data_IF_817447019235
#
_entry.id   IF_817447019235
#
_cell.length_a   1.000
_cell.length_b   1.000
_cell.length_c   1.000
_cell.angle_alpha   90.00
_cell.angle_beta   90.00
_cell.angle_gamma   90.00
#
_symmetry.space_group_name_H-M   'P 1'
#
loop_
_entity.id
_entity.type
_entity.pdbx_description
1 polymer ?
#
# COMPACT_ATOMS: atom_id res chain seq x y z
N UNK A 1 7.59 4.23 7.21
CA UNK A 1 6.19 3.62 6.18
C UNK A 1 8.20 2.60 5.48
N UNK A 2 8.63 1.86 5.92
CA UNK A 2 8.47 0.37 5.94
C UNK A 2 7.29 -0.02 4.88
N UNK A 3 7.79 -0.81 4.07
CA UNK A 3 7.45 -1.52 2.39
C UNK A 3 6.67 -1.96 2.85
N UNK A 4 5.31 -2.11 2.18
CA UNK A 4 4.73 -3.00 1.84
C UNK A 4 5.01 -4.67 0.86
N UNK A 5 4.96 -5.38 1.04
CA UNK A 5 5.48 -6.38 0.76
C UNK A 5 4.27 -7.88 0.24
N UNK A 6 4.49 -8.18 -1.05
CA UNK A 6 3.87 -8.97 -1.76
C UNK A 6 4.92 -10.03 -2.29
N UNK A 7 4.31 -11.43 -2.18
CA UNK A 7 4.71 -12.22 -3.00
C UNK A 7 3.64 -13.37 -3.47
N UNK A 8 3.55 -14.17 -4.53
CA UNK A 8 3.22 -15.26 -5.47
C UNK A 8 3.57 -15.86 -6.39
N UNK A 9 3.77 -17.25 -6.35
CA UNK A 9 3.44 -18.09 -7.08
C UNK A 9 3.26 -18.14 -8.56
N UNK A 10 3.62 -18.71 -9.39
CA UNK A 10 3.88 -18.42 -11.17
C UNK A 10 1.92 -19.05 -11.30
N UNK A 11 1.64 -19.88 -10.29
CA UNK A 11 0.42 -20.43 -10.55
C UNK A 11 -0.89 -19.52 -9.86
N UNK A 12 -0.39 -18.89 -8.46
CA UNK A 12 -1.56 -18.22 -7.91
C UNK A 12 -2.07 -18.34 -6.87
N UNK A 13 -1.23 -19.99 -6.69
CA UNK A 13 -1.99 -20.74 -5.32
C UNK A 13 -1.47 -20.37 -4.29
N UNK A 14 -0.45 -19.90 -4.26
CA UNK A 14 0.20 -19.58 -2.85
C UNK A 14 0.41 -17.81 -2.92
N UNK A 15 -0.24 -17.31 -2.27
CA UNK A 15 -0.14 -15.58 -1.93
C UNK A 15 0.75 -15.02 -0.42
N UNK A 16 1.54 -14.22 -0.40
CA UNK A 16 2.28 -13.72 1.27
C UNK A 16 2.11 -11.92 1.08
N UNK A 17 1.59 -12.18 2.15
CA UNK A 17 1.62 -10.56 2.24
C UNK A 17 2.00 -9.92 3.51
N UNK A 18 3.53 -9.31 3.67
CA UNK A 18 3.56 -8.20 4.99
C UNK A 18 4.14 -7.01 4.43
N UNK A 19 4.61 -6.26 5.75
CA UNK A 19 4.63 -5.18 6.00
C UNK A 19 6.56 -5.21 6.78
N UNK A 20 7.31 -4.29 5.85
CA UNK A 20 8.96 -4.61 6.05
C UNK A 20 9.19 -2.99 6.88
N UNK A 21 9.81 -3.37 7.83
CA UNK A 21 10.52 -2.10 8.61
C UNK A 21 11.71 -2.06 8.15
N UNK A 22 12.48 -0.55 8.43
CA UNK A 22 13.72 -0.37 9.01
C UNK A 22 14.67 -2.11 9.43
N UNK A 23 13.80 -2.31 10.37
CA UNK A 23 14.37 -3.31 11.61
C UNK A 23 14.01 -4.70 10.85
N UNK A 24 14.17 -5.14 9.33
CA UNK A 24 13.58 -6.06 8.92
C UNK A 24 14.81 -6.04 8.44
N UNK A 25 15.14 -7.79 8.14
CA UNK A 25 16.77 -8.21 7.45
C UNK A 25 16.64 -7.40 5.93
N UNK A 26 18.07 -7.07 5.81
CA UNK A 26 18.60 -6.13 5.13
C UNK A 26 18.34 -6.68 3.73
N UNK A 27 18.35 -8.05 3.25
CA UNK A 27 18.28 -8.69 2.00
C UNK A 27 16.84 -8.74 1.71
N UNK A 28 15.78 -8.36 2.82
CA UNK A 28 14.48 -8.23 2.14
C UNK A 28 13.92 -7.40 1.99
N UNK A 29 14.36 -6.77 2.89
CA UNK A 29 14.75 -4.80 2.30
C UNK A 29 15.27 -4.58 0.79
N UNK A 30 16.41 -5.22 0.42
CA UNK A 30 16.82 -5.04 -1.04
C UNK A 30 16.18 -5.47 -1.98
N UNK A 31 15.30 -6.78 -1.76
CA UNK A 31 14.32 -6.84 -3.50
C UNK A 31 13.55 -5.84 -3.17
N UNK A 32 12.98 -4.87 -2.38
CA UNK A 32 12.09 -3.56 -2.74
C UNK A 32 12.63 -3.03 -3.58
N UNK A 33 13.98 -2.53 -3.46
CA UNK A 33 14.94 -1.38 -4.50
C UNK A 33 14.59 -1.59 -5.92
N UNK A 34 13.99 -2.92 -5.97
CA UNK A 34 13.70 -3.24 -7.80
C UNK A 34 12.59 -2.89 -8.21
N UNK A 35 12.05 -2.87 -7.40
CA UNK A 35 10.17 -2.66 -7.43
C UNK A 35 9.67 -4.43 -7.41
N UNK A 36 8.37 -4.31 -8.66
CA UNK A 36 7.57 -5.92 -8.72
C UNK A 36 8.64 -6.61 -9.61
N UNK A 37 9.39 -7.70 -9.15
CA UNK A 37 10.42 -8.31 -9.66
C UNK A 37 10.01 -10.03 -9.85
N UNK A 38 9.76 -10.15 -11.55
CA UNK A 38 9.57 -11.97 -11.44
C UNK A 38 11.22 -13.07 -11.37
N UNK A 39 10.66 -14.02 -10.30
CA UNK A 39 12.14 -15.30 -9.80
C UNK A 39 11.75 -16.25 -10.70
N UNK A 40 12.32 -16.12 -11.90
CA UNK A 40 11.56 -17.31 -12.87
C UNK A 40 12.09 -18.90 -12.00
N UNK A 41 13.25 -18.24 -11.42
CA UNK A 41 14.07 -19.68 -11.49
C UNK A 41 13.35 -20.20 -9.80
N UNK A 42 12.93 -19.49 -9.42
CA UNK A 42 11.68 -19.84 -7.90
C UNK A 42 10.27 -20.02 -8.26
N UNK A 43 10.26 -19.79 -9.27
CA UNK A 43 8.50 -19.56 -9.84
C UNK A 43 7.72 -18.48 -8.86
N UNK A 44 7.70 -17.67 -8.70
CA UNK A 44 7.38 -16.59 -7.56
C UNK A 44 7.82 -14.86 -7.69
N UNK A 45 6.71 -14.39 -8.21
CA UNK A 45 6.71 -12.93 -8.09
C UNK A 45 6.74 -12.21 -7.38
N UNK A 46 8.13 -10.96 -6.86
CA UNK A 46 7.67 -10.39 -5.88
C UNK A 46 7.81 -8.89 -6.18
N UNK A 47 6.43 -8.16 -5.20
CA UNK A 47 6.28 -6.67 -5.38
C UNK A 47 6.32 -5.89 -4.17
N UNK A 48 6.88 -4.71 -4.08
CA UNK A 48 7.00 -3.92 -3.07
C UNK A 48 6.08 -2.58 -3.63
N UNK A 49 5.21 -2.10 -2.38
CA UNK A 49 4.91 -0.66 -2.52
C UNK A 49 4.59 -0.24 -1.34
N UNK A 50 4.33 1.12 -1.50
CA UNK A 50 4.38 2.27 -0.16
C UNK A 50 3.32 3.10 -0.15
N UNK A 51 2.19 2.81 -0.44
CA UNK A 51 0.77 3.20 -0.08
C UNK A 51 0.26 2.71 0.39
N UNK A 52 -0.84 2.82 1.27
CA UNK A 52 -1.49 2.51 2.43
C UNK A 52 -2.05 0.88 1.64
N UNK A 53 -2.34 -0.12 2.25
CA UNK A 53 -3.09 -1.04 1.20
C UNK A 53 -2.68 -1.81 0.28
N UNK A 54 -1.49 -1.04 -0.32
CA UNK A 54 -1.35 -1.34 -1.57
C UNK A 54 -0.91 -3.06 -2.09
N UNK A 55 -0.74 -3.72 -1.32
CA UNK A 55 -0.44 -5.46 -1.17
C UNK A 55 -1.76 -6.32 -1.48
N UNK A 56 -3.21 -5.36 -1.39
CA UNK A 56 -3.87 -5.99 -1.13
C UNK A 56 -4.34 -7.16 -2.69
N UNK A 57 -4.74 -8.01 -2.90
CA UNK A 57 -5.42 -8.53 -4.12
C UNK A 57 -6.53 -7.74 -5.01
N UNK A 58 -6.85 -7.61 -5.94
CA UNK A 58 -7.53 -6.49 -6.97
C UNK A 58 -8.67 -6.80 -6.35
N UNK A 59 -9.71 -7.58 -5.57
CA UNK A 59 -10.90 -8.14 -5.69
C UNK A 59 -11.16 -7.44 -4.41
N UNK A 60 -10.06 -7.39 -3.54
CA UNK A 60 -10.15 -6.11 -2.01
C UNK A 60 -9.96 -4.90 -2.06
N UNK A 61 -9.04 -4.37 -3.24
CA UNK A 61 -8.37 -3.36 -3.43
C UNK A 61 -9.24 -2.18 -3.00
N UNK A 62 -9.20 -1.12 -1.80
CA UNK A 62 -10.38 -0.41 -2.37
C UNK A 62 -11.02 1.16 -3.61
N UNK A 63 -12.46 0.65 -4.10
CA UNK A 63 -12.40 1.25 -5.40
C UNK A 63 -12.86 2.59 -4.93
N UNK A 64 -11.73 3.50 -5.28
CA UNK A 64 -11.19 5.01 -5.13
C UNK A 64 -10.86 5.52 -3.90
N UNK A 65 -9.52 5.74 -3.57
CA UNK A 65 -8.87 7.30 -2.99
C UNK A 65 -9.84 7.82 -2.00
N UNK A 66 -9.01 7.71 -0.99
CA UNK A 66 -9.00 9.57 -0.09
C UNK A 66 -8.64 10.39 -0.93
N UNK A 67 -8.86 11.77 -1.18
CA UNK A 67 -8.24 13.04 -1.30
C UNK A 67 -8.22 13.15 -2.44
N UNK A 68 -9.54 13.49 -3.18
CA UNK A 68 -9.62 14.88 -4.30
C UNK A 68 -10.81 15.52 -4.06
N UNK A 69 -11.74 15.17 -3.01
CA UNK A 69 -13.28 15.92 -2.79
C UNK A 69 -13.21 16.70 -1.28
N UNK A 70 -12.32 16.68 -0.59
CA UNK A 70 -12.34 17.58 0.23
C UNK A 70 -11.92 19.23 0.06
N UNK A 71 -11.31 19.40 -0.96
CA UNK A 71 -11.00 20.72 -1.48
C UNK A 71 -12.29 21.02 -2.03
N UNK A 72 -13.07 20.28 -2.38
CA UNK A 72 -14.43 21.13 -3.36
C UNK A 72 -15.56 21.77 -2.17
N UNK A 73 -15.45 20.77 -1.05
CA UNK A 73 -16.11 21.38 -0.38
C UNK A 73 -16.10 22.12 0.63
N UNK A 74 -14.84 22.42 0.66
CA UNK A 74 -14.37 23.81 1.60
C UNK A 74 -14.85 24.86 0.97
N UNK A 75 -15.09 24.88 -0.39
CA UNK A 75 -15.27 26.26 -0.85
C UNK A 75 -17.36 26.32 -0.62
N UNK A 76 -18.23 25.76 -0.36
CA UNK A 76 -19.19 25.61 -0.93
C UNK A 76 -19.90 25.42 0.33
N UNK A 77 -19.77 25.61 1.79
CA UNK A 77 -20.03 25.40 3.20
C UNK A 77 -18.51 26.06 3.79
N UNK A 78 -18.87 27.40 4.36
CA UNK A 78 -18.14 28.36 5.39
C UNK A 78 -17.52 27.90 6.01
N UNK A 79 -16.37 28.46 6.55
CA UNK A 79 -15.96 27.77 8.19
C UNK A 79 -17.00 27.69 9.29
N UNK A 80 -17.45 26.69 9.92
CA UNK A 80 -17.82 26.27 11.02
C UNK A 80 -17.03 26.82 11.75
N UNK A 81 -17.68 27.99 12.58
CA UNK A 81 -16.92 28.56 13.97
C UNK A 81 -17.55 27.47 15.10
N UNK A 82 -16.62 27.20 15.65
CA UNK A 82 -16.34 26.41 16.87
C UNK A 82 -16.71 27.47 17.85
N UNK A 83 -18.06 27.35 18.58
CA UNK A 83 -18.50 28.42 19.74
C UNK A 83 -17.68 27.60 20.98
N UNK A 84 -17.02 28.82 21.47
CA UNK A 84 -16.33 28.46 22.81
C UNK A 84 -17.54 27.98 23.59
N UNK A 85 -16.92 26.89 24.97
CA UNK A 85 -17.77 26.44 25.93
C UNK A 85 -17.73 27.30 27.19
N UNK A 86 -18.70 27.41 28.13
CA UNK A 86 -19.49 27.98 28.69
C UNK A 86 -18.08 27.78 29.94
#
# INVERSE_FOLDING_TARGET
>A
MTHCFESYSDDLTEITASCQTPNTEQKLLDVCKVGCQNHTDLQVTVCCCDTDLCNLPDSEKPTAAPAADFQRMRYKFGALKLAEPL
#
